data_IF_451925364789
#
_entry.id   IF_451925364789
#
_cell.length_a   1.000
_cell.length_b   1.000
_cell.length_c   1.000
_cell.angle_alpha   90.00
_cell.angle_beta   90.00
_cell.angle_gamma   90.00
#
_symmetry.space_group_name_H-M   'P 1'
#
loop_
_entity.id
_entity.type
_entity.pdbx_description
1 polymer ?
#
# COMPACT_ATOMS: atom_id res chain seq x y z
N UNK A 1 1.36 -1.45 -15.11
CA UNK A 1 0.21 -2.43 -15.58
C UNK A 1 -0.66 -1.30 -14.25
N UNK A 2 -1.90 -1.26 -13.96
CA UNK A 2 -2.97 -1.11 -13.21
C UNK A 2 -3.48 -2.20 -12.73
N UNK A 3 -3.70 -3.00 -11.48
CA UNK A 3 -4.02 -4.66 -11.52
C UNK A 3 -5.34 -3.38 -9.99
N UNK A 4 -6.67 -4.51 -10.10
CA UNK A 4 -7.51 -4.45 -8.86
C UNK A 4 -7.77 -5.78 -9.26
N UNK A 5 -6.98 -6.02 -7.22
CA UNK A 5 -7.62 -7.17 -6.56
C UNK A 5 -9.10 -7.05 -5.63
N UNK A 6 -9.77 -7.69 -6.18
CA UNK A 6 -11.04 -7.69 -5.02
C UNK A 6 -11.72 -8.96 -4.67
N UNK A 7 -11.92 -8.68 -3.30
CA UNK A 7 -12.66 -10.10 -2.99
C UNK A 7 -12.81 -10.20 -1.51
N UNK A 8 -14.70 -11.08 -1.03
CA UNK A 8 -14.49 -10.90 0.37
C UNK A 8 -13.51 -11.04 1.28
N UNK A 9 -13.80 -10.77 3.08
CA UNK A 9 -12.95 -11.21 3.49
C UNK A 9 -12.78 -12.36 3.72
N UNK A 10 -11.32 -12.86 4.14
CA UNK A 10 -10.84 -14.62 4.01
C UNK A 10 -10.71 -14.56 3.04
N UNK A 11 -11.02 -14.32 1.59
CA UNK A 11 -10.58 -14.79 0.58
C UNK A 11 -9.23 -15.38 -0.46
N UNK A 12 -8.48 -14.89 0.69
CA UNK A 12 -6.97 -15.12 0.00
C UNK A 12 -6.41 -13.95 -1.17
N UNK A 13 -7.30 -12.57 -1.79
CA UNK A 13 -6.75 -12.05 -2.06
C UNK A 13 -5.64 -11.22 -1.57
N UNK A 14 -5.45 -10.97 -0.77
CA UNK A 14 -3.92 -10.52 -0.13
C UNK A 14 -3.17 -11.10 -0.46
N UNK A 15 -3.20 -12.63 -0.11
CA UNK A 15 -2.26 -13.71 -0.49
C UNK A 15 -1.82 -13.77 -2.18
N UNK A 16 -2.82 -13.67 -2.49
CA UNK A 16 -2.65 -13.72 -4.25
C UNK A 16 -1.86 -12.42 -4.43
N UNK A 17 -2.53 -11.57 -4.12
CA UNK A 17 -1.77 -10.19 -4.44
C UNK A 17 -0.55 -9.64 -4.13
N UNK A 18 -0.23 -10.48 -3.41
CA UNK A 18 1.58 -10.01 -2.61
C UNK A 18 2.18 -11.39 -3.72
N UNK A 19 1.50 -12.41 -4.41
CA UNK A 19 2.48 -13.12 -5.19
C UNK A 19 2.25 -12.25 -6.41
N UNK A 20 1.72 -11.55 -7.10
CA UNK A 20 1.09 -11.17 -8.04
C UNK A 20 2.05 -10.38 -8.42
N UNK A 21 2.57 -9.58 -7.24
CA UNK A 21 3.67 -8.25 -7.02
C UNK A 21 4.96 -8.95 -7.02
N UNK A 22 4.94 -9.90 -6.33
CA UNK A 22 6.44 -10.81 -6.47
C UNK A 22 6.82 -11.52 -8.11
N UNK A 23 5.89 -11.55 -8.73
CA UNK A 23 5.92 -12.43 -10.24
C UNK A 23 6.30 -11.38 -11.44
N UNK A 24 5.86 -10.21 -10.67
CA UNK A 24 6.06 -8.58 -11.39
C UNK A 24 7.26 -8.45 -11.32
N UNK A 25 7.98 -8.42 -10.42
CA UNK A 25 9.35 -7.97 -10.01
C UNK A 25 10.05 -8.91 -10.42
N UNK A 26 11.65 -8.46 -11.23
CA UNK A 26 12.81 -9.38 -11.35
C UNK A 26 13.80 -8.64 -10.04
N UNK A 27 14.85 -9.21 -9.92
CA UNK A 27 15.95 -8.96 -9.05
C UNK A 27 16.23 -7.56 -8.81
N UNK A 28 15.88 -6.81 -10.05
CA UNK A 28 16.98 -5.46 -10.10
C UNK A 28 15.75 -4.27 -9.85
N UNK A 29 14.29 -5.08 -9.38
CA UNK A 29 12.86 -3.86 -9.13
C UNK A 29 12.82 -4.08 -7.87
N UNK A 30 12.48 -2.95 -7.58
CA UNK A 30 11.54 -2.45 -6.22
C UNK A 30 10.32 -2.88 -5.95
N UNK A 31 10.23 -3.48 -4.70
CA UNK A 31 8.70 -3.72 -4.34
C UNK A 31 8.60 -3.22 -3.14
N UNK A 32 7.36 -2.81 -3.42
CA UNK A 32 6.82 -1.06 -2.44
C UNK A 32 5.40 -1.80 -1.82
N UNK A 33 5.21 -1.61 -0.61
CA UNK A 33 3.87 -2.54 0.27
C UNK A 33 3.52 -1.14 0.64
N UNK A 34 2.11 -0.25 0.61
CA UNK A 34 1.44 0.88 0.98
C UNK A 34 0.66 0.19 2.08
N UNK A 35 1.11 0.09 3.16
CA UNK A 35 -0.05 -0.49 4.35
C UNK A 35 -1.06 0.31 5.09
N UNK A 36 -2.17 0.54 4.51
CA UNK A 36 -3.17 0.90 5.11
C UNK A 36 -4.33 0.87 6.30
N UNK A 37 -3.47 -0.47 7.11
CA UNK A 37 -4.56 -0.72 8.23
C UNK A 37 -3.71 0.22 9.75
N UNK A 38 -4.62 1.26 10.19
CA UNK A 38 -4.47 1.57 11.45
C UNK A 38 -4.52 1.47 12.81
N UNK A 39 -3.84 1.64 13.71
CA UNK A 39 -4.06 0.77 14.85
C UNK A 39 -5.11 1.36 15.79
N UNK A 40 -5.83 2.19 15.61
CA UNK A 40 -6.54 3.01 16.68
C UNK A 40 -6.72 2.31 18.00
N UNK A 41 -5.38 2.24 18.67
CA UNK A 41 -5.49 1.76 20.59
C UNK A 41 -5.83 0.38 20.46
N UNK A 42 -6.41 -0.77 19.07
CA UNK A 42 -7.02 -2.10 19.25
C UNK A 42 -5.92 -2.91 19.55
N UNK A 43 -5.58 -3.67 19.91
CA UNK A 43 -4.78 -5.08 20.28
C UNK A 43 -5.30 -5.71 19.56
N UNK A 44 -7.01 -6.19 18.78
CA UNK A 44 -6.97 -7.26 17.73
C UNK A 44 -5.91 -6.78 16.12
N UNK A 45 -6.33 -5.53 15.96
CA UNK A 45 -5.25 -4.42 14.97
C UNK A 45 -4.16 -5.28 14.73
N UNK A 46 -3.59 -4.35 16.32
CA UNK A 46 -2.00 -4.49 16.29
C UNK A 46 -1.42 -5.99 15.90
N UNK A 47 -2.40 -6.85 16.30
CA UNK A 47 -1.91 -8.38 15.98
C UNK A 47 -2.02 -8.68 14.59
N UNK A 48 -2.83 -8.38 14.07
CA UNK A 48 -3.15 -8.23 12.22
C UNK A 48 -2.29 -7.69 11.83
N UNK A 49 -1.60 -6.20 12.23
CA UNK A 49 -0.39 -5.69 11.81
C UNK A 49 0.62 -6.29 11.38
N UNK A 50 0.97 -7.48 13.01
CA UNK A 50 2.36 -7.97 12.84
C UNK A 50 2.13 -9.36 12.41
N UNK A 51 1.14 -9.57 12.24
CA UNK A 51 0.68 -11.06 10.97
C UNK A 51 0.80 -10.41 9.79
N UNK A 52 0.74 -10.00 9.53
CA UNK A 52 0.96 -9.02 8.08
C UNK A 52 2.24 -8.70 7.97
N UNK A 53 3.12 -8.09 8.74
CA UNK A 53 4.27 -8.32 8.44
C UNK A 53 4.92 -9.59 8.71
N UNK A 54 4.69 -10.34 9.46
CA UNK A 54 5.10 -11.58 9.48
C UNK A 54 5.28 -12.87 8.06
N UNK A 55 4.01 -12.22 7.13
CA UNK A 55 3.52 -13.06 6.34
C UNK A 55 4.31 -12.56 5.21
N UNK A 56 4.84 -11.45 4.96
CA UNK A 56 5.98 -10.73 3.78
C UNK A 56 7.24 -10.73 4.90
N UNK A 57 7.53 -11.39 5.63
CA UNK A 57 8.45 -11.42 5.67
C UNK A 57 10.09 -11.93 5.24
N UNK A 58 10.72 -11.70 4.72
CA UNK A 58 11.82 -11.88 3.60
C UNK A 58 11.43 -12.29 2.44
N UNK A 59 10.08 -11.44 2.01
CA UNK A 59 9.42 -11.13 0.30
C UNK A 59 10.34 -10.10 -0.33
N UNK A 60 11.16 -9.67 0.08
CA UNK A 60 11.85 -8.25 -0.49
C UNK A 60 10.93 -6.88 -0.16
N UNK A 61 9.49 -7.07 0.06
CA UNK A 61 8.99 -5.95 0.24
C UNK A 61 9.83 -4.58 1.15
N UNK A 62 9.26 -3.39 0.83
CA UNK A 62 9.86 -2.20 1.67
C UNK A 62 8.63 -1.41 1.73
N UNK A 63 8.19 -1.46 2.88
CA UNK A 63 6.89 -1.18 3.24
C UNK A 63 7.24 0.36 4.10
N UNK A 64 5.81 0.83 3.99
CA UNK A 64 5.60 2.51 3.23
C UNK A 64 3.77 2.02 4.55
N UNK A 65 4.39 2.66 5.57
CA UNK A 65 2.56 3.19 6.37
C UNK A 65 2.43 3.99 5.41
N UNK A 66 1.17 3.91 4.91
CA UNK A 66 0.55 5.45 4.81
C UNK A 66 -0.95 4.76 4.58
N UNK A 67 -1.86 5.15 6.27
CA UNK A 67 -3.48 4.77 6.62
C UNK A 67 -4.11 6.08 5.95
N UNK A 68 -3.25 7.32 5.41
CA UNK A 68 -3.99 8.35 4.94
C UNK A 68 -3.12 8.97 3.96
N UNK A 69 -3.84 10.19 3.44
CA UNK A 69 -3.29 10.77 2.81
C UNK A 69 -2.67 10.10 1.01
N UNK A 70 -3.29 9.02 0.56
CA UNK A 70 -2.48 8.78 -0.55
C UNK A 70 -1.75 9.08 -1.29
N UNK A 71 -1.90 10.56 -1.79
CA UNK A 71 -1.77 11.47 -2.48
C UNK A 71 -0.05 11.74 -2.36
N UNK A 72 0.58 11.45 -1.18
CA UNK A 72 2.14 11.55 -0.68
C UNK A 72 2.76 9.90 -0.93
N UNK A 73 1.90 8.94 -1.20
CA UNK A 73 2.80 7.73 -1.45
C UNK A 73 4.05 7.86 -2.30
N UNK A 74 3.67 8.51 -3.37
CA UNK A 74 4.39 8.66 -4.63
C UNK A 74 5.38 8.88 -3.93
N UNK A 75 5.66 10.47 -3.53
CA UNK A 75 6.52 11.35 -3.46
C UNK A 75 7.51 10.40 -1.97
N UNK A 76 6.53 9.70 -1.49
CA UNK A 76 8.10 8.78 -0.36
C UNK A 76 8.10 7.34 -1.52
N UNK A 77 7.52 7.25 -1.92
CA UNK A 77 8.60 5.91 -3.04
C UNK A 77 9.47 6.61 -3.65
N UNK A 78 9.04 7.71 -4.11
CA UNK A 78 10.41 8.44 -5.41
C UNK A 78 11.50 8.94 -4.30
N UNK A 79 11.30 9.55 -2.77
CA UNK A 79 12.55 9.20 -2.00
C UNK A 79 13.31 8.25 -1.84
N UNK A 80 13.08 6.65 -1.69
CA UNK A 80 13.29 5.76 -1.33
C UNK A 80 14.36 5.34 -2.50
N UNK A 81 16.05 5.55 -2.76
CA UNK A 81 16.60 5.05 -3.46
C UNK A 81 16.98 3.75 -2.99
N UNK A 82 17.26 3.35 -4.38
CA UNK A 82 17.77 1.48 -4.23
C UNK A 82 19.01 1.51 -3.01
N UNK A 83 18.86 0.16 -2.22
CA UNK A 83 19.65 -0.57 -1.37
C UNK A 83 21.13 -0.08 -2.13
N UNK A 84 21.81 0.85 -1.43
CA UNK A 84 23.38 1.07 -0.96
C UNK A 84 24.06 -0.05 -0.86
N UNK A 85 24.83 -0.52 -0.89
CA UNK A 85 26.04 -1.64 -0.14
C UNK A 85 26.84 -0.37 0.40
N UNK A 86 26.99 -0.42 1.32
CA UNK A 86 27.75 -0.10 2.19
C UNK A 86 28.21 -0.37 3.78
N UNK A 87 29.68 -0.65 3.07
CA UNK A 87 30.26 -1.25 4.22
C UNK A 87 30.02 -0.70 5.73
N UNK A 88 29.78 -1.41 6.82
CA UNK A 88 29.91 -0.96 8.27
C UNK A 88 29.96 0.65 8.60
N UNK A 89 29.05 1.04 9.06
CA UNK A 89 29.30 1.91 10.33
C UNK A 89 27.93 2.24 11.15
N UNK A 90 28.51 1.87 12.59
CA UNK A 90 27.97 2.69 13.35
C UNK A 90 26.33 3.00 13.42
N UNK A 91 25.98 2.18 14.93
CA UNK A 91 24.76 2.71 14.92
C UNK A 91 24.18 4.40 15.60
N UNK A 92 23.14 5.25 14.69
CA UNK A 92 22.94 6.30 15.23
C UNK A 92 21.38 6.14 15.23
N UNK A 93 20.95 6.08 16.17
CA UNK A 93 18.83 6.02 16.54
C UNK A 93 19.12 7.39 16.13
N UNK A 94 18.03 7.54 14.47
CA UNK A 94 16.71 8.83 14.58
C UNK A 94 16.32 8.86 15.25
N UNK A 95 16.29 9.98 16.34
CA UNK A 95 15.47 10.61 17.24
C UNK A 95 14.96 12.02 16.61
N UNK A 96 13.85 12.12 16.58
CA UNK A 96 13.75 13.59 16.26
C UNK A 96 14.39 15.20 16.21
N UNK A 97 14.92 15.61 15.20
CA UNK A 97 15.57 17.01 14.69
C UNK A 97 15.15 17.01 13.44
N UNK A 98 14.93 17.86 12.89
CA UNK A 98 15.06 18.06 11.59
C UNK A 98 15.35 19.65 11.57
N UNK A 99 16.91 19.23 11.19
CA UNK A 99 17.54 20.72 11.16
C UNK A 99 19.26 20.51 10.37
N UNK A 100 19.03 20.36 9.14
CA UNK A 100 20.46 20.40 8.45
C UNK A 100 21.54 19.46 8.45
N UNK A 101 21.53 18.50 7.62
CA UNK A 101 23.02 18.06 6.79
C UNK A 101 22.32 16.74 5.62
N UNK A 102 22.96 16.81 4.39
CA UNK A 102 23.00 15.91 3.38
C UNK A 102 23.00 14.66 3.65
N UNK A 103 22.25 13.52 3.22
CA UNK A 103 21.77 12.08 3.30
C UNK A 103 21.32 11.66 4.54
N UNK A 104 19.58 11.78 4.87
CA UNK A 104 19.37 11.22 5.54
C UNK A 104 18.93 9.58 5.13
N UNK A 105 19.37 8.36 5.97
CA UNK A 105 19.32 6.97 5.88
C UNK A 105 18.23 6.92 6.80
N UNK A 106 17.21 6.40 6.22
CA UNK A 106 16.11 5.75 6.48
C UNK A 106 16.16 4.06 7.26
N UNK A 107 15.98 3.56 8.48
CA UNK A 107 15.73 2.24 8.53
C UNK A 107 14.05 2.01 8.03
N UNK A 108 13.75 1.39 6.83
CA UNK A 108 12.60 0.82 6.53
C UNK A 108 12.73 -0.79 6.86
N UNK A 109 11.61 -1.01 7.55
CA UNK A 109 11.51 -2.90 7.67
C UNK A 109 11.13 -3.37 6.59
N UNK A 110 12.76 -4.01 6.28
CA UNK A 110 12.45 -4.97 5.38
C UNK A 110 12.05 -6.17 6.12
N UNK A 111 11.16 -7.12 5.97
CA UNK A 111 10.15 -7.75 6.22
C UNK A 111 10.94 -9.18 6.91
N UNK A 112 12.58 -8.59 6.52
CA UNK A 112 13.48 -9.78 7.68
C UNK A 112 14.25 -9.23 8.59
N UNK A 113 14.22 -9.60 9.97
CA UNK A 113 14.67 -9.03 11.39
C UNK A 113 16.03 -8.12 11.23
N UNK A 114 16.00 -7.93 10.09
CA UNK A 114 17.40 -7.13 9.46
C UNK A 114 16.83 -5.93 9.19
N UNK A 115 17.54 -4.32 9.52
CA UNK A 115 16.76 -3.31 9.45
C UNK A 115 17.90 -2.35 8.02
N UNK A 116 17.00 -2.99 6.84
CA UNK A 116 17.89 -2.30 5.62
C UNK A 116 17.41 -0.85 5.71
N UNK A 117 18.83 0.03 5.59
CA UNK A 117 19.20 1.16 5.58
C UNK A 117 18.98 1.63 3.88
N UNK A 118 18.02 3.00 3.47
CA UNK A 118 17.95 3.37 2.45
C UNK A 118 18.27 4.55 2.42
N UNK A 119 18.61 5.49 1.10
CA UNK A 119 19.30 6.35 1.04
C UNK A 119 17.80 6.88 0.50
N UNK A 120 17.36 8.62 1.73
CA UNK A 120 16.45 9.15 1.24
C UNK A 120 16.66 10.21 0.90
N UNK A 121 16.79 11.34 -0.11
CA UNK A 121 16.83 12.14 -0.90
C UNK A 121 15.73 13.26 -0.41
N UNK A 122 16.02 14.89 -0.30
CA UNK A 122 14.93 15.72 -0.47
C UNK A 122 14.50 15.88 -2.24
N UNK A 123 15.57 15.76 -3.36
CA UNK A 123 15.73 15.98 -4.33
C UNK A 123 14.25 14.98 -5.66
N UNK A 124 13.29 15.45 -5.20
CA UNK A 124 12.19 14.48 -6.02
C UNK A 124 12.94 14.90 -8.10
N UNK A 125 13.82 14.13 -8.28
CA UNK A 125 14.20 14.18 -9.45
C UNK A 125 12.76 14.01 -10.08
N UNK A 126 12.68 14.18 -11.41
CA UNK A 126 11.27 13.90 -12.41
C UNK A 126 11.70 12.70 -13.00
N UNK A 127 12.27 11.34 -12.49
CA UNK A 127 12.17 10.18 -13.31
C UNK A 127 10.86 9.11 -12.66
N UNK A 128 10.93 8.80 -13.63
CA UNK A 128 9.19 7.52 -13.45
C UNK A 128 9.87 6.60 -12.80
N UNK A 129 9.50 6.09 -11.83
CA UNK A 129 10.09 4.84 -11.10
C UNK A 129 9.62 3.29 -11.95
N UNK A 130 9.82 3.08 -13.23
CA UNK A 130 9.38 2.02 -13.98
C UNK A 130 10.25 0.72 -14.16
N UNK A 131 11.08 0.32 -12.60
CA UNK A 131 11.55 -0.31 -12.08
C UNK A 131 11.23 -0.41 -10.49
N UNK A 132 9.80 -0.56 -10.42
CA UNK A 132 9.30 -0.10 -9.34
C UNK A 132 7.28 -1.05 -9.20
N UNK A 133 7.49 -1.85 -8.40
CA UNK A 133 6.42 -2.83 -8.42
C UNK A 133 5.28 -2.30 -6.75
N UNK A 134 4.73 -1.83 -6.67
CA UNK A 134 4.04 -1.69 -6.00
C UNK A 134 2.58 -2.26 -5.14
N UNK A 135 2.30 -2.53 -4.30
CA UNK A 135 1.10 -3.41 -3.13
C UNK A 135 0.32 -2.27 -2.60
N UNK A 136 -0.72 -1.91 -2.45
CA UNK A 136 -1.32 -1.57 -1.30
C UNK A 136 -2.21 -2.09 -1.16
N UNK A 137 -2.79 -2.58 0.41
CA UNK A 137 -3.58 -3.05 0.96
C UNK A 137 -3.52 -2.59 1.99
N UNK A 138 -5.29 -1.94 2.47
CA UNK A 138 -6.41 -2.29 1.03
C UNK A 138 -6.88 -1.20 1.59
N UNK A 139 -7.55 -0.86 0.32
CA UNK A 139 -8.26 0.56 -0.08
C UNK A 139 -9.31 0.88 0.57
N UNK A 140 -10.66 -0.15 1.24
CA UNK A 140 -11.55 -0.25 2.24
C UNK A 140 -10.21 0.16 3.70
N UNK A 141 -9.60 0.24 4.10
CA UNK A 141 -9.01 0.40 5.27
C UNK A 141 -8.77 2.20 5.16
N UNK A 142 -7.68 2.27 4.22
CA UNK A 142 -7.55 3.66 3.62
C UNK A 142 -9.08 4.49 3.73
N UNK A 143 -10.29 4.44 2.96
CA UNK A 143 -11.10 4.89 2.71
C UNK A 143 -11.70 5.42 4.13
N UNK A 144 -11.68 4.08 4.85
CA UNK A 144 -12.30 4.25 6.59
C UNK A 144 -11.45 5.48 7.00
N UNK A 145 -10.45 5.30 6.91
CA UNK A 145 -9.08 6.00 7.76
C UNK A 145 -9.70 7.23 7.65
N UNK A 146 -9.75 7.77 6.27
CA UNK A 146 -10.34 9.11 5.86
C UNK A 146 -11.24 9.36 6.23
N UNK A 147 -12.24 9.02 6.42
CA UNK A 147 -13.46 9.15 7.03
C UNK A 147 -13.58 9.13 8.08
N UNK A 148 -12.79 8.78 9.48
CA UNK A 148 -12.84 9.06 10.73
C UNK A 148 -12.03 10.35 10.84
N UNK A 149 -10.58 10.09 9.83
CA UNK A 149 -9.82 11.07 10.11
C UNK A 149 -10.41 12.84 9.68
N UNK A 150 -10.85 12.79 8.54
CA UNK A 150 -11.65 13.73 8.31
C UNK A 150 -13.25 14.65 8.54
N UNK A 151 -13.45 13.36 9.66
CA UNK A 151 -14.99 13.71 9.72
C UNK A 151 -16.57 13.63 8.68
N UNK A 152 -15.55 12.45 8.08
CA UNK A 152 -16.53 12.36 6.59
C UNK A 152 -15.97 13.02 5.42
N UNK A 153 -15.61 13.77 5.60
CA UNK A 153 -14.64 14.54 4.34
C UNK A 153 -13.76 13.86 3.92
N UNK A 154 -13.68 12.70 3.33
CA UNK A 154 -12.51 11.95 2.57
C UNK A 154 -11.28 12.36 1.57
N UNK A 155 -10.29 12.82 1.57
CA UNK A 155 -9.75 12.96 0.32
C UNK A 155 -9.67 12.46 -0.41
N UNK A 156 -9.13 12.79 -1.63
CA UNK A 156 -9.49 12.32 -3.26
C UNK A 156 -8.74 11.00 -2.82
N UNK A 157 -8.99 9.62 -3.22
CA UNK A 157 -8.24 8.35 -3.94
C UNK A 157 -7.98 7.81 -4.93
N UNK A 158 -8.85 7.98 -6.09
CA UNK A 158 -8.73 7.61 -7.42
C UNK A 158 -7.65 8.43 -8.47
N UNK A 159 -7.55 9.14 -8.09
CA UNK A 159 -6.42 10.09 -8.86
C UNK A 159 -5.37 9.97 -8.56
N UNK A 160 -4.67 10.14 -7.01
CA UNK A 160 -3.73 9.97 -6.42
C UNK A 160 -3.23 8.41 -6.92
N UNK A 161 -4.02 6.95 -7.17
CA UNK A 161 -3.91 6.40 -7.23
C UNK A 161 -3.50 5.79 -8.59
N UNK A 162 -4.06 6.30 -9.71
CA UNK A 162 -3.97 6.74 -11.38
C UNK A 162 -2.37 7.76 -11.17
N UNK A 163 -1.70 8.30 -10.64
CA UNK A 163 -0.57 9.11 -10.73
C UNK A 163 0.43 7.82 -10.42
N UNK A 164 0.11 7.49 -9.00
CA UNK A 164 1.20 5.95 -8.82
C UNK A 164 1.06 5.38 -9.44
N UNK A 165 -0.03 4.94 -10.20
CA UNK A 165 0.01 3.67 -11.13
C UNK A 165 1.07 4.14 -13.05
N UNK A 166 0.44 5.53 -13.31
CA UNK A 166 1.21 6.01 -14.33
C UNK A 166 3.36 6.16 -14.05
N UNK A 167 3.62 6.11 -12.53
CA UNK A 167 4.53 6.48 -12.48
C UNK A 167 5.16 5.21 -12.32
N UNK A 168 5.22 3.97 -11.66
CA UNK A 168 5.68 2.98 -11.52
C UNK A 168 5.67 1.95 -12.75
N UNK A 169 6.64 0.70 -12.53
CA UNK A 169 6.31 -0.28 -13.33
C UNK A 169 4.79 -1.10 -13.15
N UNK A 170 4.42 -1.41 -11.97
CA UNK A 170 3.51 -1.86 -11.70
C UNK A 170 2.43 -1.45 -10.40
N UNK A 171 1.37 -1.00 -9.59
CA UNK A 171 0.85 -0.98 -9.36
C UNK A 171 -0.27 -1.83 -8.99
N UNK A 172 -0.52 -2.36 -7.72
CA UNK A 172 -1.80 -3.46 -7.58
C UNK A 172 -2.50 -2.93 -6.21
N UNK A 173 -3.75 -2.78 -6.53
CA UNK A 173 -4.45 -2.10 -5.10
C UNK A 173 -5.48 -3.65 -4.69
N UNK A 174 -5.27 -3.57 -3.60
CA UNK A 174 -6.44 -4.56 -3.23
C UNK A 174 -7.50 -3.52 -2.23
N UNK A 175 -8.59 -4.57 -2.72
CA UNK A 175 -9.98 -4.08 -2.00
C UNK A 175 -11.18 -5.07 -1.56
N UNK A 176 -11.85 -4.87 -0.55
CA UNK A 176 -12.80 -6.01 0.07
C UNK A 176 -14.08 -5.55 -0.74
N UNK A 177 -14.98 -6.77 -0.56
CA UNK A 177 -16.33 -6.81 -1.73
C UNK A 177 -17.20 -6.38 -0.20
N UNK A 178 -17.94 -5.31 0.17
CA UNK A 178 -18.95 -5.50 1.43
C UNK A 178 -20.14 -5.36 0.86
N UNK A 179 -20.52 -5.96 0.13
CA UNK A 179 -21.89 -5.36 -0.53
C UNK A 179 -22.83 -6.69 -0.70
N UNK A 180 -22.17 -7.95 -0.68
CA UNK A 180 -23.12 -9.13 -0.90
C UNK A 180 -23.37 -9.63 0.62
N UNK A 181 -23.19 -9.45 1.70
CA UNK A 181 -23.36 -10.01 3.11
C UNK A 181 -25.35 -10.17 3.41
N UNK A 182 -26.01 -9.78 2.39
CA UNK A 182 -27.55 -9.23 2.70
C UNK A 182 -27.79 -8.57 3.91
N UNK A 183 -26.87 -8.25 4.47
CA UNK A 183 -27.49 -7.62 6.02
C UNK A 183 -27.78 -5.93 5.69
N UNK A 184 -29.13 -5.59 6.34
CA UNK A 184 -29.63 -4.46 6.53
C UNK A 184 -29.10 -3.07 7.58
N UNK A 185 -28.02 -2.16 6.48
CA UNK A 185 -27.12 -1.49 7.57
C UNK A 185 -27.96 -0.12 7.64
N UNK A 186 -27.48 0.50 9.01
CA UNK A 186 -28.26 2.18 9.18
C UNK A 186 -27.19 2.63 8.00
N UNK A 187 -28.45 3.97 7.83
CA UNK A 187 -27.91 4.88 6.41
C UNK A 187 -26.61 5.54 6.24
N UNK A 188 -26.31 5.76 7.39
CA UNK A 188 -24.82 6.36 7.69
C UNK A 188 -23.71 5.23 6.99
N UNK A 189 -23.88 3.37 7.44
CA UNK A 189 -22.91 2.50 6.68
C UNK A 189 -23.63 2.36 5.62
N UNK A 190 -24.37 2.96 4.87
CA UNK A 190 -25.02 2.67 3.52
C UNK A 190 -24.55 3.55 2.87
N UNK A 191 -24.43 4.90 3.43
CA UNK A 191 -23.55 5.99 2.58
C UNK A 191 -22.29 5.66 2.11
N UNK A 192 -21.51 4.94 3.70
CA UNK A 192 -20.14 4.68 3.16
C UNK A 192 -19.75 3.64 2.16
N UNK A 193 -20.45 2.57 2.29
CA UNK A 193 -20.75 1.95 1.18
C UNK A 193 -20.76 2.35 -0.07
N UNK A 194 -22.17 3.01 -0.15
CA UNK A 194 -22.09 3.33 -1.18
C UNK A 194 -20.77 4.79 -1.93
N UNK A 195 -20.35 5.68 -1.15
CA UNK A 195 -19.23 5.81 -1.93
C UNK A 195 -17.91 4.82 -2.00
N UNK A 196 -17.50 3.84 -1.22
CA UNK A 196 -16.81 2.58 -1.17
C UNK A 196 -16.98 2.32 -2.73
N UNK A 197 -18.39 2.09 -3.19
CA UNK A 197 -18.27 1.65 -4.38
C UNK A 197 -18.00 2.04 -5.33
N UNK A 198 -18.52 3.52 -5.27
CA UNK A 198 -17.81 4.60 -6.44
C UNK A 198 -16.40 4.75 -6.89
N UNK A 199 -15.68 4.66 -5.31
CA UNK A 199 -14.02 4.54 -5.31
C UNK A 199 -13.65 3.44 -6.50
N UNK A 200 -14.37 2.19 -5.67
CA UNK A 200 -14.07 1.08 -6.52
C UNK A 200 -14.25 0.87 -7.81
N UNK A 201 -15.15 1.39 -8.46
CA UNK A 201 -16.14 2.16 -9.83
C UNK A 201 -15.02 2.34 -10.34
N UNK A 202 -14.32 3.43 -9.95
CA UNK A 202 -13.42 5.09 -10.29
C UNK A 202 -12.37 3.73 -11.14
N UNK A 203 -11.63 2.74 -9.90
CA UNK A 203 -10.54 2.54 -9.85
C UNK A 203 -10.44 1.38 -10.97
N UNK A 204 -11.84 0.42 -10.73
CA UNK A 204 -11.68 -0.66 -12.07
C UNK A 204 -12.08 -0.37 -13.31
N UNK A 205 -12.28 1.04 -13.48
CA UNK A 205 -12.48 1.92 -14.82
C UNK A 205 -10.80 1.91 -15.65
N UNK A 206 -9.95 2.23 -14.71
CA UNK A 206 -8.55 2.71 -14.86
C UNK A 206 -7.83 1.62 -15.10
N UNK A 207 -8.10 0.81 -14.17
CA UNK A 207 -7.52 -0.37 -13.96
C UNK A 207 -7.07 -1.18 -15.40
N UNK A 208 -5.87 -1.91 -15.63
CA UNK A 208 -5.77 -2.70 -16.72
C UNK A 208 -6.41 -4.06 -16.31
N UNK A 209 -6.32 -4.64 -15.42
CA UNK A 209 -6.96 -5.59 -15.34
C UNK A 209 -7.84 -5.80 -13.64
N UNK A 210 -8.98 -6.71 -13.94
CA UNK A 210 -10.02 -6.67 -12.48
C UNK A 210 -9.98 -8.04 -12.19
N UNK A 211 -9.73 -8.75 -10.76
CA UNK A 211 -9.42 -9.50 -10.61
C UNK A 211 -9.93 -9.91 -8.94
N UNK A 212 -11.03 -10.99 -9.50
CA UNK A 212 -11.90 -11.65 -8.38
C UNK A 212 -11.23 -12.28 -7.27
N UNK A 213 -10.88 -12.85 -6.16
CA UNK A 213 -10.56 -13.69 -5.98
C UNK A 213 -11.57 -14.31 -4.39
N UNK A 214 -12.36 -15.56 -4.83
CA UNK A 214 -12.89 -16.01 -4.70
C UNK A 214 -12.30 -17.39 -3.56
N UNK A 215 -12.40 -17.58 -2.79
CA UNK A 215 -12.07 -19.19 -1.88
C UNK A 215 -10.56 -19.13 -2.54
N UNK A 216 -9.44 -18.74 -2.73
CA UNK A 216 -8.11 -18.54 -3.34
C UNK A 216 -7.96 -18.66 -4.88
N UNK A 217 -9.20 -18.72 -5.23
CA UNK A 217 -9.35 -18.85 -6.81
C UNK A 217 -9.12 -17.25 -7.58
N UNK A 218 -8.28 -16.72 -8.50
CA UNK A 218 -8.70 -15.81 -8.59
C UNK A 218 -9.28 -15.98 -10.11
N UNK A 219 -10.18 -14.65 -10.43
CA UNK A 219 -11.28 -14.89 -11.33
C UNK A 219 -11.20 -13.58 -12.09
N UNK A 220 -10.41 -13.70 -13.21
CA UNK A 220 -10.35 -12.54 -14.19
C UNK A 220 -11.76 -11.55 -14.76
N UNK A 221 -11.81 -10.64 -14.18
CA UNK A 221 -13.24 -9.71 -14.70
C UNK A 221 -13.32 -9.03 -15.97
N UNK A 222 -12.02 -8.35 -15.87
CA UNK A 222 -11.06 -7.26 -17.01
C UNK A 222 -9.99 -7.70 -17.00
#
# INVERSE_FOLDING_TARGET
MYCLVTGGAGSGKSEYAESLALSLADSSERLFYIATMYPYDDEETKKRIERHKSLRAGKGFITIERPFEIARALDEIKSIKKETDCPTAGEKKVRDEIQNECYNTVELNCGTDQRKKYEVTSDHENDELKDAVVLLEDLTNLYANECFQTNGHPHEIAAPLREIADNVKALIVVSNELYCDGIQYPEETMGFLRELALINRDIAKDADKVIEVVAGIPAVVK
#
